data_IF_515367036301
#
_entry.id   IF_515367036301
#
_cell.length_a   1.000
_cell.length_b   1.000
_cell.length_c   1.000
_cell.angle_alpha   90.00
_cell.angle_beta   90.00
_cell.angle_gamma   90.00
#
_symmetry.space_group_name_H-M   'P 1'
#
loop_
_entity.id
_entity.type
_entity.pdbx_description
1 polymer ?
#
# COMPACT_ATOMS: atom_id res chain seq x y z
N UNK A 1 -36.32 -43.68 -6.55
CA UNK A 1 -35.12 -43.02 -6.24
C UNK A 1 -35.21 -42.54 -7.75
N UNK A 2 -35.90 -41.13 -8.26
CA UNK A 2 -34.99 -40.50 -9.37
C UNK A 2 -33.62 -39.89 -9.12
N UNK A 3 -32.76 -40.16 -10.46
CA UNK A 3 -31.63 -39.76 -10.28
C UNK A 3 -31.84 -38.29 -11.29
N UNK A 4 -32.47 -37.32 -10.65
CA UNK A 4 -32.29 -36.28 -11.61
C UNK A 4 -31.01 -35.33 -11.50
N UNK A 5 -30.15 -36.21 -11.88
CA UNK A 5 -28.58 -35.28 -11.92
C UNK A 5 -29.03 -34.44 -13.64
N UNK A 6 -29.79 -33.07 -13.25
CA UNK A 6 -29.05 -32.71 -14.73
C UNK A 6 -28.59 -32.68 -15.74
N UNK A 7 -28.11 -33.44 -16.49
CA UNK A 7 -27.05 -33.40 -17.71
C UNK A 7 -26.85 -32.10 -17.78
N UNK A 8 -25.46 -31.35 -17.79
CA UNK A 8 -24.54 -30.31 -18.02
C UNK A 8 -24.62 -29.89 -19.32
N UNK A 9 -25.63 -29.34 -20.13
CA UNK A 9 -25.50 -28.65 -21.52
C UNK A 9 -24.29 -28.16 -22.23
N UNK A 10 -23.91 -28.03 -22.68
CA UNK A 10 -22.67 -27.08 -23.45
C UNK A 10 -23.64 -25.76 -23.38
N UNK A 11 -24.61 -25.22 -23.84
CA UNK A 11 -25.10 -23.81 -23.86
C UNK A 11 -24.83 -23.70 -22.33
N UNK A 12 -25.31 -23.91 -20.62
CA UNK A 12 -24.60 -24.40 -19.74
C UNK A 12 -23.73 -23.84 -19.43
N UNK A 13 -22.56 -24.92 -19.67
CA UNK A 13 -20.86 -24.41 -19.99
C UNK A 13 -20.62 -23.35 -20.23
N UNK A 14 -21.27 -22.47 -21.50
CA UNK A 14 -20.90 -21.35 -22.28
C UNK A 14 -21.56 -20.02 -21.90
N UNK A 15 -22.37 -20.51 -20.74
CA UNK A 15 -23.50 -19.10 -20.04
C UNK A 15 -22.52 -18.79 -18.65
N UNK A 16 -21.90 -20.53 -17.88
CA UNK A 16 -21.34 -20.59 -16.78
C UNK A 16 -20.13 -19.51 -17.24
N UNK A 17 -19.59 -19.86 -18.75
CA UNK A 17 -17.67 -18.94 -19.21
C UNK A 17 -18.40 -17.65 -18.72
N UNK A 18 -19.02 -17.41 -19.96
CA UNK A 18 -19.85 -15.96 -20.04
C UNK A 18 -19.60 -15.50 -18.58
N UNK A 19 -20.69 -15.66 -17.99
CA UNK A 19 -20.62 -14.95 -16.57
C UNK A 19 -19.61 -15.02 -15.46
N UNK A 20 -18.09 -15.79 -15.36
CA UNK A 20 -17.22 -15.72 -15.17
C UNK A 20 -16.46 -14.96 -15.94
N UNK A 21 -16.12 -14.73 -17.07
CA UNK A 21 -15.13 -14.03 -17.50
C UNK A 21 -15.64 -12.58 -17.60
N UNK A 22 -17.34 -12.22 -17.39
CA UNK A 22 -18.26 -11.05 -17.26
C UNK A 22 -16.84 -10.61 -16.07
N UNK A 23 -17.71 -11.45 -14.71
CA UNK A 23 -17.19 -11.19 -13.51
C UNK A 23 -15.42 -11.24 -13.50
N UNK A 24 -14.60 -11.32 -14.38
CA UNK A 24 -13.57 -11.19 -13.98
C UNK A 24 -12.87 -10.11 -14.63
N UNK A 25 -13.68 -9.47 -16.16
CA UNK A 25 -12.94 -8.63 -16.78
C UNK A 25 -13.29 -7.25 -15.89
N UNK A 26 -14.21 -7.25 -14.84
CA UNK A 26 -15.21 -6.73 -13.90
C UNK A 26 -13.69 -5.85 -13.18
N UNK A 27 -13.11 -6.76 -12.59
CA UNK A 27 -11.55 -6.45 -11.44
C UNK A 27 -11.25 -5.19 -12.55
N UNK A 28 -10.19 -4.67 -12.07
CA UNK A 28 -10.35 -4.59 -10.24
C UNK A 28 -11.63 -3.24 -9.76
N UNK A 29 -11.75 -4.09 -8.81
CA UNK A 29 -13.08 -3.50 -7.80
C UNK A 29 -12.58 -1.88 -7.65
N UNK A 30 -13.83 -0.89 -7.70
CA UNK A 30 -13.80 0.43 -7.33
C UNK A 30 -13.26 0.69 -5.73
N UNK A 31 -13.70 -0.11 -4.92
CA UNK A 31 -13.41 -0.17 -3.58
C UNK A 31 -11.34 -0.35 -3.66
N UNK A 32 -11.12 -1.90 -4.51
CA UNK A 32 -9.60 -1.40 -4.75
C UNK A 32 -9.05 -0.59 -5.80
N UNK A 33 -9.51 0.18 -6.28
CA UNK A 33 -8.37 1.19 -6.81
C UNK A 33 -8.48 2.32 -5.85
N UNK A 34 -9.41 2.80 -5.04
CA UNK A 34 -9.69 3.68 -3.83
C UNK A 34 -8.90 3.38 -3.10
N UNK A 35 -8.18 2.22 -2.48
CA UNK A 35 -7.09 2.21 -1.77
C UNK A 35 -6.00 2.17 -2.55
N UNK A 36 -5.56 1.64 -3.74
CA UNK A 36 -4.15 1.78 -4.30
C UNK A 36 -4.04 3.20 -4.42
N UNK A 37 -4.64 4.19 -5.12
CA UNK A 37 -5.12 5.71 -5.70
C UNK A 37 -4.83 6.46 -3.95
N UNK A 38 -5.64 6.60 -3.39
CA UNK A 38 -5.85 7.42 -2.09
C UNK A 38 -5.61 6.96 -0.99
N UNK A 39 -5.54 5.65 -0.53
CA UNK A 39 -5.02 5.58 0.84
C UNK A 39 -3.93 6.35 1.36
N UNK A 40 -3.93 6.87 2.69
CA UNK A 40 -3.32 7.79 3.07
C UNK A 40 -1.85 7.26 3.43
N UNK A 41 -1.03 7.85 2.99
CA UNK A 41 0.35 7.60 2.54
C UNK A 41 0.95 7.97 3.99
N UNK A 42 0.75 8.35 4.93
CA UNK A 42 1.28 8.55 5.82
C UNK A 42 1.12 7.99 7.01
N UNK A 43 0.18 7.33 6.83
CA UNK A 43 -0.47 6.09 7.74
C UNK A 43 -0.54 4.22 7.10
N UNK A 44 0.88 4.11 7.54
CA UNK A 44 1.19 2.28 7.65
C UNK A 44 -0.37 1.31 7.79
N UNK A 45 -0.87 1.85 8.80
CA UNK A 45 -1.95 1.02 8.86
C UNK A 45 -3.08 1.19 8.07
N UNK A 46 -3.29 2.25 7.17
CA UNK A 46 -4.44 2.87 6.43
C UNK A 46 -4.67 1.22 5.25
N UNK A 47 -4.02 0.93 5.22
CA UNK A 47 -3.80 -0.28 4.07
C UNK A 47 -4.95 -1.52 4.28
N UNK A 48 -5.11 -1.67 5.46
CA UNK A 48 -6.05 -2.72 6.07
C UNK A 48 -7.39 -2.64 6.44
N UNK A 49 -7.76 -1.42 6.55
CA UNK A 49 -9.50 -1.34 7.21
C UNK A 49 -10.84 -0.68 6.15
N UNK A 50 -9.96 0.97 6.29
CA UNK A 50 -11.28 2.37 6.73
C UNK A 50 -10.82 2.75 4.75
N UNK A 51 -11.35 2.42 3.56
CA UNK A 51 -11.87 3.10 2.57
C UNK A 51 -12.47 4.47 3.40
N UNK A 52 -11.71 5.71 2.76
CA UNK A 52 -12.65 7.03 3.06
C UNK A 52 -13.53 6.76 2.52
N UNK A 53 -14.83 7.12 2.80
CA UNK A 53 -15.72 7.51 2.17
C UNK A 53 -16.38 8.42 1.04
N UNK A 54 -15.08 9.36 1.20
CA UNK A 54 -14.92 10.75 0.10
C UNK A 54 -14.15 10.09 -0.95
N UNK A 55 -13.35 9.18 -0.57
CA UNK A 55 -12.42 8.49 -1.88
C UNK A 55 -13.64 7.65 -2.67
N UNK A 56 -14.14 6.57 -2.07
CA UNK A 56 -15.43 6.33 -2.77
C UNK A 56 -16.24 6.78 -3.44
N UNK A 57 -16.57 8.41 -2.93
CA UNK A 57 -17.70 8.68 -3.88
C UNK A 57 -17.26 9.28 -4.91
N UNK A 58 -15.78 9.81 -4.92
CA UNK A 58 -14.81 10.17 -6.03
C UNK A 58 -14.74 9.25 -6.73
N UNK A 59 -14.59 8.13 -7.09
CA UNK A 59 -14.52 7.32 -7.67
C UNK A 59 -15.77 6.54 -8.39
N UNK A 60 -16.78 7.14 -7.68
CA UNK A 60 -18.01 6.89 -8.17
C UNK A 60 -18.39 7.78 -9.17
N UNK A 61 -17.70 8.69 -9.17
CA UNK A 61 -18.39 10.47 -9.56
C UNK A 61 -17.02 10.07 -10.88
N UNK A 62 -16.14 9.71 -11.20
CA UNK A 62 -15.27 9.33 -12.12
C UNK A 62 -16.40 8.07 -12.98
N UNK A 63 -16.12 6.84 -12.23
CA UNK A 63 -16.92 6.05 -13.22
C UNK A 63 -18.09 6.77 -13.94
N UNK A 64 -18.74 7.41 -13.12
CA UNK A 64 -20.55 7.83 -13.95
C UNK A 64 -19.90 9.27 -14.60
N UNK A 65 -19.24 10.11 -15.09
CA UNK A 65 -18.36 10.94 -15.99
C UNK A 65 -17.80 9.88 -17.14
N UNK A 66 -17.20 8.48 -16.75
CA UNK A 66 -16.59 7.74 -17.37
C UNK A 66 -17.91 7.19 -18.38
N UNK A 67 -18.83 6.17 -17.72
CA UNK A 67 -19.83 5.72 -18.26
C UNK A 67 -20.71 6.67 -18.81
N UNK A 68 -21.00 7.94 -18.70
CA UNK A 68 -21.81 9.04 -19.46
C UNK A 68 -21.12 9.31 -20.66
N UNK A 69 -19.45 9.56 -20.43
CA UNK A 69 -18.92 9.89 -21.68
C UNK A 69 -18.86 8.59 -22.98
N UNK A 70 -18.39 6.92 -22.36
CA UNK A 70 -18.62 6.20 -23.24
C UNK A 70 -20.04 6.36 -23.99
N UNK A 71 -21.24 6.29 -23.12
CA UNK A 71 -22.88 5.98 -23.77
C UNK A 71 -23.17 7.09 -24.68
N UNK A 72 -22.94 8.42 -24.20
CA UNK A 72 -22.92 9.61 -24.86
C UNK A 72 -22.30 9.31 -26.47
N UNK A 73 -20.57 8.62 -26.36
CA UNK A 73 -19.97 8.14 -27.65
C UNK A 73 -20.22 6.99 -28.53
N UNK A 74 -20.76 6.09 -27.83
CA UNK A 74 -21.11 4.85 -28.34
C UNK A 74 -21.41 4.34 -29.70
N UNK A 75 -22.17 5.64 -30.50
CA UNK A 75 -22.42 5.76 -31.74
C UNK A 75 -20.89 5.99 -32.83
N UNK A 76 -20.01 6.25 -32.23
CA UNK A 76 -18.66 6.18 -32.61
C UNK A 76 -17.76 5.05 -32.63
N UNK A 77 -18.07 4.13 -31.95
CA UNK A 77 -17.75 2.71 -31.61
C UNK A 77 -17.88 1.96 -33.01
N UNK A 78 -16.81 1.44 -33.23
CA UNK A 78 -16.79 0.06 -34.81
C UNK A 78 -16.72 -1.28 -34.07
N UNK A 79 -18.07 -1.85 -34.01
CA UNK A 79 -17.81 -3.20 -33.59
C UNK A 79 -17.83 -4.06 -34.50
N UNK A 80 -17.34 -3.79 -35.98
CA UNK A 80 -17.43 -4.72 -37.36
C UNK A 80 -16.35 -5.78 -37.33
N UNK A 81 -15.04 -5.27 -36.45
CA UNK A 81 -13.76 -6.06 -36.66
C UNK A 81 -12.92 -6.24 -35.55
N UNK A 82 -12.07 -7.30 -35.16
CA UNK A 82 -11.57 -6.80 -34.56
C UNK A 82 -10.48 -5.57 -34.44
N UNK A 83 -9.71 -4.84 -35.36
CA UNK A 83 -9.30 -3.98 -35.47
C UNK A 83 -9.95 -2.90 -35.82
N UNK A 84 -10.97 -2.42 -36.11
CA UNK A 84 -12.08 -1.27 -35.82
C UNK A 84 -12.73 -1.04 -34.16
N UNK A 85 -12.78 -2.27 -33.67
CA UNK A 85 -13.11 -1.94 -32.27
C UNK A 85 -11.73 -1.77 -31.59
N UNK A 86 -10.93 -2.07 -31.77
CA UNK A 86 -9.63 -1.98 -31.11
C UNK A 86 -9.47 -0.45 -31.08
N UNK A 87 -9.33 0.18 -32.63
CA UNK A 87 -8.68 1.73 -32.78
C UNK A 87 -9.85 2.68 -32.20
N UNK A 88 -11.35 2.28 -32.22
CA UNK A 88 -12.31 3.22 -32.15
C UNK A 88 -12.55 3.08 -30.50
N UNK A 89 -12.20 2.30 -29.63
CA UNK A 89 -11.85 2.31 -28.78
C UNK A 89 -10.84 3.28 -27.74
N UNK A 90 -9.93 2.99 -28.32
CA UNK A 90 -8.63 3.23 -28.02
C UNK A 90 -8.60 4.78 -28.43
N UNK A 91 -9.21 5.09 -29.69
CA UNK A 91 -9.75 6.77 -29.39
C UNK A 91 -10.55 7.30 -28.90
N UNK A 92 -11.64 6.82 -28.61
CA UNK A 92 -12.36 7.06 -27.44
C UNK A 92 -11.92 7.11 -26.80
N UNK A 93 -11.21 6.41 -25.69
CA UNK A 93 -9.85 6.39 -24.59
C UNK A 93 -9.37 7.54 -24.70
N UNK A 94 -8.41 8.54 -25.68
CA UNK A 94 -7.40 9.22 -25.92
C UNK A 94 -8.27 10.51 -25.89
N UNK A 95 -9.02 10.57 -26.71
CA UNK A 95 -10.37 11.48 -26.61
C UNK A 95 -10.72 11.84 -25.22
N UNK A 96 -10.99 11.12 -24.39
CA UNK A 96 -11.07 11.50 -22.81
C UNK A 96 -10.20 12.15 -22.36
N UNK A 97 -8.85 12.10 -22.56
CA UNK A 97 -8.42 12.79 -21.86
C UNK A 97 -7.55 13.57 -22.29
N UNK A 98 -8.01 14.07 -23.41
CA UNK A 98 -7.41 15.15 -24.44
C UNK A 98 -8.22 16.38 -24.34
N UNK A 99 -9.56 16.37 -24.60
CA UNK A 99 -10.55 17.26 -24.79
C UNK A 99 -11.42 17.58 -23.50
N UNK A 100 -12.67 18.99 -23.56
CA UNK A 100 -13.28 19.37 -22.53
C UNK A 100 -13.29 18.37 -21.40
N UNK A 101 -13.29 17.26 -21.54
CA UNK A 101 -14.11 16.08 -20.47
C UNK A 101 -12.86 16.08 -19.59
N UNK A 102 -11.52 15.99 -20.01
CA UNK A 102 -10.21 16.31 -19.54
C UNK A 102 -10.20 17.46 -18.09
N UNK A 103 -11.00 18.72 -18.34
CA UNK A 103 -10.93 19.40 -18.07
C UNK A 103 -12.06 19.73 -16.76
N UNK A 104 -13.05 18.82 -16.81
CA UNK A 104 -13.97 18.16 -15.51
C UNK A 104 -13.67 17.50 -14.95
N UNK A 105 -12.55 16.01 -15.53
CA UNK A 105 -12.10 15.35 -14.68
C UNK A 105 -11.13 16.28 -13.87
N UNK A 106 -10.00 16.94 -14.17
CA UNK A 106 -9.52 17.48 -13.69
C UNK A 106 -10.18 18.42 -12.42
N UNK A 107 -10.91 19.54 -12.43
CA UNK A 107 -11.98 20.22 -11.77
C UNK A 107 -12.35 19.30 -10.69
N UNK A 108 -13.04 17.72 -10.98
CA UNK A 108 -13.56 16.82 -10.02
C UNK A 108 -12.40 16.32 -9.06
N UNK A 109 -11.27 16.38 -9.27
CA UNK A 109 -10.09 15.39 -8.57
C UNK A 109 -9.59 16.70 -8.17
N UNK A 110 -9.21 17.67 -8.66
CA UNK A 110 -8.71 18.85 -7.37
C UNK A 110 -9.97 19.76 -6.55
N UNK A 111 -10.83 19.22 -6.26
CA UNK A 111 -11.53 19.60 -5.21
C UNK A 111 -10.73 18.83 -4.21
N UNK A 112 -10.01 17.48 -4.18
CA UNK A 112 -9.17 16.85 -3.43
C UNK A 112 -7.75 17.29 -3.24
N UNK A 113 -7.31 17.18 -1.82
CA UNK A 113 -5.82 17.50 -2.14
C UNK A 113 -4.93 17.78 -3.28
N UNK A 114 -4.27 18.54 -3.42
CA UNK A 114 -3.22 18.94 -4.64
C UNK A 114 -2.36 17.74 -5.07
N UNK A 115 -2.14 16.74 -3.58
CA UNK A 115 -1.22 15.42 -3.53
C UNK A 115 -2.04 14.38 -4.37
N UNK A 116 -3.39 14.27 -4.44
CA UNK A 116 -4.25 13.47 -5.07
C UNK A 116 -4.51 13.41 -6.32
N UNK A 117 -4.30 14.32 -7.37
CA UNK A 117 -4.50 14.94 -8.65
C UNK A 117 -3.95 13.96 -9.56
N UNK A 118 -2.47 13.65 -9.57
CA UNK A 118 -2.34 12.09 -10.42
C UNK A 118 -2.55 10.64 -10.18
N UNK A 119 -3.15 10.70 -8.93
CA UNK A 119 -3.84 9.41 -8.78
C UNK A 119 -5.42 9.16 -9.06
N UNK A 120 -5.86 10.31 -8.99
CA UNK A 120 -7.39 10.19 -9.85
C UNK A 120 -7.04 10.46 -11.17
N UNK A 121 -6.44 10.91 -11.93
CA UNK A 121 -6.07 10.37 -13.24
C UNK A 121 -5.62 9.14 -13.18
N UNK A 122 -4.82 8.45 -12.72
CA UNK A 122 -4.49 6.93 -12.69
C UNK A 122 -6.21 6.03 -12.38
N UNK A 123 -6.68 6.11 -11.31
CA UNK A 123 -7.34 5.94 -11.11
C UNK A 123 -8.71 5.70 -12.59
N UNK A 124 -8.92 7.17 -13.09
CA UNK A 124 -9.78 7.31 -13.98
C UNK A 124 -9.19 6.53 -14.99
N UNK A 125 -7.94 6.51 -15.45
CA UNK A 125 -7.64 5.21 -16.52
C UNK A 125 -7.54 4.01 -16.37
N UNK A 126 -7.66 3.62 -15.05
CA UNK A 126 -8.21 2.22 -14.99
C UNK A 126 -9.74 1.76 -15.35
N UNK A 127 -10.41 2.82 -15.10
CA UNK A 127 -11.97 2.50 -14.82
C UNK A 127 -12.18 2.99 -16.22
N UNK A 128 -11.43 3.53 -17.28
CA UNK A 128 -12.31 3.92 -18.78
C UNK A 128 -11.66 2.71 -19.04
N UNK A 129 -10.46 1.57 -18.65
CA UNK A 129 -10.09 0.49 -19.63
C UNK A 129 -10.97 -0.43 -19.01
N UNK A 130 -11.38 -0.71 -17.86
CA UNK A 130 -12.53 -1.70 -17.81
C UNK A 130 -13.98 -1.06 -18.22
N UNK A 131 -14.31 -0.03 -18.22
CA UNK A 131 -15.04 -0.10 -19.10
C UNK A 131 -15.34 -0.14 -20.50
N UNK A 132 -14.54 -0.23 -20.99
CA UNK A 132 -13.77 -0.14 -22.48
C UNK A 132 -14.07 -2.10 -22.46
N UNK A 133 -13.51 -2.30 -22.09
CA UNK A 133 -13.06 -3.92 -22.21
C UNK A 133 -14.89 -4.71 -21.33
N UNK A 134 -15.68 -4.40 -20.97
CA UNK A 134 -17.02 -4.80 -20.60
C UNK A 134 -17.59 -4.28 -21.80
N UNK A 135 -17.74 -3.25 -22.25
CA UNK A 135 -18.45 -2.82 -23.78
C UNK A 135 -17.86 -3.79 -25.17
N UNK A 136 -16.64 -4.07 -25.18
CA UNK A 136 -16.34 -4.76 -26.25
C UNK A 136 -16.44 -6.34 -25.79
N UNK A 137 -16.47 -6.72 -24.37
CA UNK A 137 -17.03 -7.96 -24.41
C UNK A 137 -18.47 -8.24 -24.42
N UNK A 138 -19.56 -7.33 -24.40
CA UNK A 138 -21.18 -7.40 -24.63
C UNK A 138 -21.22 -7.67 -25.99
N UNK A 139 -19.68 -6.82 -26.63
CA UNK A 139 -20.17 -6.99 -28.24
C UNK A 139 -19.43 -7.90 -29.04
N UNK A 140 -19.05 -9.11 -28.10
CA UNK A 140 -18.79 -10.23 -28.41
C UNK A 140 -16.96 -10.09 -28.39
N UNK A 141 -16.80 -9.35 -28.75
CA UNK A 141 -15.03 -9.23 -28.90
C UNK A 141 -13.85 -9.26 -27.68
N UNK A 142 -13.80 -10.57 -27.38
CA UNK A 142 -13.22 -10.95 -26.42
C UNK A 142 -11.75 -10.98 -26.10
N UNK A 143 -11.21 -11.17 -27.62
CA UNK A 143 -9.83 -10.48 -27.59
C UNK A 143 -9.21 -8.81 -26.97
N UNK A 144 -10.27 -8.14 -27.97
CA UNK A 144 -9.93 -6.64 -27.39
C UNK A 144 -10.64 -6.65 -26.02
N UNK A 145 -11.13 -6.69 -25.52
CA UNK A 145 -12.01 -7.17 -24.12
C UNK A 145 -10.74 -7.44 -23.26
N UNK A 146 -9.83 -8.44 -23.23
CA UNK A 146 -9.16 -8.79 -22.93
C UNK A 146 -7.52 -8.26 -22.45
N UNK A 147 -7.97 -7.35 -24.00
CA UNK A 147 -6.30 -6.48 -24.00
C UNK A 147 -6.57 -5.53 -23.18
N UNK A 148 -7.78 -4.97 -22.93
CA UNK A 148 -8.06 -3.28 -22.38
C UNK A 148 -8.17 -3.78 -20.56
N UNK A 149 -8.52 -5.24 -20.81
CA UNK A 149 -8.73 -5.43 -19.62
C UNK A 149 -7.52 -5.73 -18.26
N UNK A 150 -6.08 -6.37 -19.05
CA UNK A 150 -4.59 -6.28 -18.90
C UNK A 150 -3.91 -4.95 -18.31
N UNK A 151 -4.31 -4.14 -19.15
CA UNK A 151 -3.82 -2.49 -19.52
C UNK A 151 -4.47 -2.10 -17.77
N UNK A 152 -6.00 -2.03 -17.74
CA UNK A 152 -6.12 -1.78 -16.53
C UNK A 152 -6.05 -2.42 -15.27
N UNK A 153 -5.56 -3.66 -15.26
CA UNK A 153 -5.09 -4.36 -14.33
C UNK A 153 -3.17 -3.74 -14.41
N UNK A 154 -2.59 -3.99 -15.38
CA UNK A 154 -1.41 -3.32 -15.12
C UNK A 154 -1.16 -1.79 -14.65
N UNK A 155 -2.12 -1.34 -15.21
CA UNK A 155 -1.48 0.37 -14.66
C UNK A 155 -2.57 0.62 -12.75
N UNK A 156 -3.13 -0.44 -12.32
CA UNK A 156 -3.42 -0.60 -11.23
C UNK A 156 -2.51 -1.29 -10.07
N UNK A 157 -2.13 -2.33 -10.41
CA UNK A 157 -0.34 -3.27 -10.30
C UNK A 157 0.54 -1.72 -10.51
N UNK A 158 0.72 -1.16 -10.91
CA UNK A 158 1.98 -0.07 -10.89
C UNK A 158 1.44 0.65 -9.69
N UNK A 159 -0.11 1.15 -9.66
CA UNK A 159 -0.49 2.36 -8.62
C UNK A 159 0.11 1.73 -7.74
N UNK A 160 -0.39 0.44 -7.28
CA UNK A 160 -0.19 -0.34 -5.68
C UNK A 160 1.19 -0.67 -5.18
N UNK A 161 2.04 -1.12 -6.29
CA UNK A 161 3.50 -0.76 -5.89
C UNK A 161 4.15 0.68 -5.68
N UNK A 162 3.93 1.39 -6.35
CA UNK A 162 4.39 2.83 -6.32
C UNK A 162 3.78 3.63 -5.10
N UNK A 163 2.89 3.23 -4.23
CA UNK A 163 2.33 3.67 -3.29
C UNK A 163 2.95 2.70 -2.07
N UNK A 164 2.83 1.19 -2.03
CA UNK A 164 3.72 0.28 -1.16
C UNK A 164 5.43 1.35 -0.89
N UNK A 165 6.17 1.12 -2.27
CA UNK A 165 7.11 1.93 -2.05
C UNK A 165 6.98 3.16 -1.12
N UNK A 166 6.59 3.76 -1.75
CA UNK A 166 6.06 4.93 -1.13
C UNK A 166 6.00 5.14 0.25
N UNK A 167 5.32 4.11 1.06
CA UNK A 167 4.92 3.37 2.26
C UNK A 167 6.43 3.18 2.84
N UNK A 168 7.00 2.07 2.48
CA UNK A 168 8.34 1.64 2.79
C UNK A 168 9.46 2.76 2.84
N UNK A 169 9.25 3.80 1.92
CA UNK A 169 10.35 4.78 2.34
C UNK A 169 10.15 5.92 3.59
N UNK A 170 9.20 5.91 3.38
CA UNK A 170 8.47 7.06 4.81
C UNK A 170 8.51 6.13 6.06
N UNK A 171 8.42 4.47 5.74
CA UNK A 171 8.80 4.14 7.69
C UNK A 171 9.72 4.38 8.09
N UNK A 172 10.33 4.11 6.50
CA UNK A 172 12.16 3.98 7.09
C UNK A 172 12.48 5.22 7.14
N UNK A 173 11.96 6.75 6.47
CA UNK A 173 12.67 7.96 7.22
C UNK A 173 11.97 8.19 8.80
N UNK A 174 11.14 7.66 9.16
CA UNK A 174 10.41 8.19 10.10
C UNK A 174 10.93 7.31 11.76
N UNK A 175 11.88 6.19 11.25
CA UNK A 175 12.52 4.98 12.00
C UNK A 175 13.84 5.76 12.13
N UNK A 176 14.40 6.41 10.41
CA UNK A 176 15.82 7.21 11.14
C UNK A 176 15.81 8.22 11.75
N UNK A 177 14.58 9.21 11.63
CA UNK A 177 13.84 10.39 12.31
C UNK A 177 14.34 10.38 14.15
N UNK A 178 13.30 8.88 14.30
CA UNK A 178 12.97 8.64 15.50
C UNK A 178 14.75 8.41 16.16
N UNK A 179 14.91 7.16 15.32
CA UNK A 179 16.29 6.74 15.82
C UNK A 179 17.62 8.20 16.18
N UNK A 180 17.32 9.65 15.31
CA UNK A 180 18.04 10.39 15.51
C UNK A 180 17.85 11.41 16.79
N UNK A 181 16.73 11.40 17.15
CA UNK A 181 16.22 11.88 18.63
C UNK A 181 16.32 10.87 19.82
N UNK A 182 16.37 9.65 19.28
CA UNK A 182 17.11 8.58 20.46
C UNK A 182 17.95 8.73 20.64
N UNK A 183 19.04 8.76 19.79
CA UNK A 183 20.29 8.61 19.87
C UNK A 183 20.89 10.12 20.78
N UNK A 184 20.05 11.02 20.11
CA UNK A 184 20.85 12.38 20.35
C UNK A 184 20.44 12.59 22.10
N UNK A 185 18.97 12.21 22.49
CA UNK A 185 18.41 12.43 23.89
C UNK A 185 19.45 11.23 25.02
N UNK A 186 19.66 10.41 24.08
CA UNK A 186 19.92 9.09 25.15
C UNK A 186 21.97 9.00 25.03
N UNK A 187 22.49 9.64 24.03
CA UNK A 187 24.30 9.17 23.87
C UNK A 187 24.74 9.89 25.29
N UNK A 188 24.42 10.35 26.12
CA UNK A 188 25.32 11.59 27.11
C UNK A 188 24.65 10.76 28.24
N UNK A 189 23.54 9.79 29.01
CA UNK A 189 22.95 9.73 29.64
C UNK A 189 23.46 8.36 29.99
N UNK A 190 23.39 7.51 28.98
CA UNK A 190 23.28 6.02 28.34
C UNK A 190 24.70 6.01 28.64
N UNK A 191 25.90 6.74 28.41
CA UNK A 191 26.67 6.75 28.39
C UNK A 191 27.46 6.68 29.86
N UNK A 192 27.01 7.59 30.47
CA UNK A 192 27.34 7.86 31.89
C UNK A 192 27.14 6.76 32.91
N UNK A 193 25.58 6.19 32.32
CA UNK A 193 25.19 4.78 33.29
C UNK A 193 26.39 3.88 33.01
N UNK A 194 26.80 3.56 31.49
CA UNK A 194 27.42 2.29 31.06
C UNK A 194 29.04 2.64 31.83
N UNK A 195 29.31 3.96 31.94
CA UNK A 195 30.62 4.03 32.87
C UNK A 195 30.45 4.02 34.34
N UNK A 196 29.67 4.44 35.22
CA UNK A 196 29.29 4.28 36.45
C UNK A 196 28.96 2.56 36.75
N UNK A 197 28.11 1.42 35.61
CA UNK A 197 28.02 0.25 35.64
C UNK A 197 29.76 -0.30 35.76
N UNK A 198 30.34 -0.22 35.37
CA UNK A 198 31.76 -0.33 34.88
C UNK A 198 32.90 0.15 36.15
N UNK A 199 32.47 0.81 36.52
CA UNK A 199 33.56 1.50 37.24
C UNK A 199 32.44 0.92 39.32
N UNK A 200 31.47 0.53 39.24
CA UNK A 200 31.10 -0.61 39.99
C UNK A 200 31.02 -2.33 39.96
N UNK A 201 31.51 -2.17 38.29
CA UNK A 201 31.87 -3.68 38.42
C UNK A 201 33.24 -3.92 39.01
N UNK A 202 34.17 -2.64 38.84
CA UNK A 202 35.89 -3.11 39.41
C UNK A 202 35.87 -2.70 40.50
N UNK A 203 34.76 -1.64 41.39
CA UNK A 203 35.46 -1.82 42.66
C UNK A 203 34.71 -3.23 42.95
N UNK A 204 33.67 -3.89 42.50
CA UNK A 204 32.66 -4.87 43.11
C UNK A 204 34.39 -6.57 43.18
N UNK A 205 34.84 -5.90 41.62
CA UNK A 205 35.80 -7.30 41.23
C UNK A 205 36.88 -7.11 42.33
N UNK A 206 37.50 -5.76 42.65
CA UNK A 206 38.33 -5.26 43.42
C UNK A 206 37.98 -5.94 45.18
N UNK A 207 37.01 -5.91 45.19
CA UNK A 207 36.49 -6.80 46.76
C UNK A 207 36.61 -8.60 46.56
N UNK A 208 36.45 -9.22 45.69
CA UNK A 208 36.34 -10.43 45.23
C UNK A 208 37.48 -11.14 44.82
N UNK A 209 37.91 -12.50 45.21
CA UNK A 209 39.02 -13.40 45.03
C UNK A 209 38.48 -14.25 43.77
N UNK A 210 37.15 -13.89 43.00
CA UNK A 210 36.84 -14.41 42.10
C UNK A 210 35.89 -13.87 40.73
N UNK A 211 36.42 -13.99 40.24
CA UNK A 211 35.31 -13.18 39.00
C UNK A 211 34.02 -13.50 38.89
N UNK A 212 33.43 -12.13 39.09
CA UNK A 212 32.08 -11.93 38.93
C UNK A 212 31.27 -11.73 37.66
N UNK A 213 30.07 -13.18 37.72
CA UNK A 213 29.15 -13.00 36.13
C UNK A 213 28.58 -11.64 35.47
N UNK A 214 28.17 -11.27 34.52
CA UNK A 214 27.62 -10.09 34.53
C UNK A 214 26.02 -9.88 34.87
N UNK A 215 25.27 -11.68 34.99
CA UNK A 215 23.99 -11.06 35.65
C UNK A 215 24.02 -11.31 36.98
N UNK A 216 25.50 -11.52 38.04
CA UNK A 216 25.28 -11.21 38.88
C UNK A 216 25.72 -10.03 39.51
N UNK A 217 26.48 -9.09 38.64
CA UNK A 217 27.07 -7.77 38.80
C UNK A 217 25.88 -6.87 38.53
N UNK A 218 24.95 -7.07 37.44
CA UNK A 218 23.85 -6.25 37.00
C UNK A 218 22.83 -6.47 38.02
N UNK A 219 22.47 -7.92 38.75
CA UNK A 219 21.66 -8.02 40.46
C UNK A 219 21.66 -7.03 41.07
N UNK A 220 23.06 -7.30 41.38
CA UNK A 220 23.35 -6.55 42.45
C UNK A 220 23.39 -4.93 42.28
N UNK A 221 23.29 -4.21 41.11
CA UNK A 221 23.30 -2.65 40.80
C UNK A 221 21.86 -2.50 40.74
N UNK A 222 20.95 -3.56 39.94
CA UNK A 222 19.54 -3.49 40.39
C UNK A 222 19.10 -3.52 41.18
N UNK A 223 19.51 -4.34 42.30
CA UNK A 223 18.85 -4.28 44.11
C UNK A 223 19.29 -2.86 45.35
N UNK A 224 20.98 -2.44 44.47
CA UNK A 224 21.68 -1.31 45.13
C UNK A 224 22.00 0.25 44.53
N UNK A 225 22.26 -0.29 43.28
CA UNK A 225 22.63 1.18 42.71
C UNK A 225 21.60 1.42 41.62
N UNK A 226 20.37 1.29 41.48
CA UNK A 226 19.22 1.88 40.36
C UNK A 226 18.45 2.61 40.83
N UNK A 227 19.24 3.55 40.70
CA UNK A 227 18.68 5.09 41.38
C UNK A 227 17.50 5.70 39.94
N UNK A 228 18.33 5.20 38.56
CA UNK A 228 16.94 5.21 37.79
C UNK A 228 15.96 4.23 37.68
N UNK A 229 15.55 3.56 38.22
CA UNK A 229 14.44 2.21 38.22
C UNK A 229 14.51 1.63 37.01
N UNK A 230 15.72 0.93 36.40
CA UNK A 230 15.57 0.72 35.19
C UNK A 230 15.71 -0.66 35.55
N UNK A 231 14.62 -1.56 34.50
CA UNK A 231 14.60 -3.19 34.40
C UNK A 231 16.36 -3.62 34.31
N UNK A 232 16.54 -5.31 35.21
CA UNK A 232 17.10 -5.65 35.40
C UNK A 232 18.00 -6.37 33.93
N UNK A 233 16.70 -6.57 33.31
CA UNK A 233 17.67 -6.38 31.48
C UNK A 233 18.35 -5.42 30.73
N UNK A 234 17.73 -4.03 31.45
CA UNK A 234 18.44 -3.07 30.34
C UNK A 234 19.96 -2.40 31.10
N UNK A 235 19.75 -3.25 32.45
CA UNK A 235 21.35 -2.81 33.56
C UNK A 235 22.07 -4.05 32.74
N UNK A 236 21.82 -5.17 32.42
CA UNK A 236 22.65 -6.59 32.19
C UNK A 236 23.19 -5.92 30.25
N UNK A 237 21.98 -5.23 29.80
CA UNK A 237 22.86 -5.00 28.37
C UNK A 237 23.73 -4.08 28.67
N UNK A 238 23.37 -2.86 29.34
CA UNK A 238 24.12 -1.57 29.19
C UNK A 238 26.30 -2.10 29.94
N UNK A 239 25.99 -3.33 31.30
CA UNK A 239 27.04 -3.83 31.67
C UNK A 239 27.98 -4.50 30.23
N UNK A 240 27.12 -5.44 29.94
CA UNK A 240 27.61 -6.66 29.11
C UNK A 240 28.42 -5.12 27.54
N UNK A 241 27.62 -4.19 27.28
CA UNK A 241 28.14 -3.23 26.25
C UNK A 241 29.71 -2.39 26.94
N UNK A 242 29.26 -2.33 27.87
CA UNK A 242 30.41 -1.56 28.73
C UNK A 242 31.88 -2.10 28.86
N UNK A 243 31.48 -3.94 29.18
CA UNK A 243 32.76 -4.55 29.72
C UNK A 243 33.44 -4.95 28.10
N UNK A 244 32.45 -4.66 26.76
CA UNK A 244 33.12 -4.80 25.61
C UNK A 244 33.74 -3.46 25.11
N UNK A 245 34.00 -2.07 25.64
CA UNK A 245 34.56 -1.40 25.54
C UNK A 245 33.63 -0.40 24.57
N UNK A 246 32.15 -0.72 24.00
CA UNK A 246 30.86 -0.22 23.38
C UNK A 246 30.82 0.98 24.10
N UNK A 247 31.46 1.85 23.77
CA UNK A 247 30.63 3.09 24.22
C UNK A 247 30.63 4.04 23.27
N UNK A 248 29.56 4.94 22.94
CA UNK A 248 29.55 5.55 21.96
C UNK A 248 30.43 6.32 21.54
N UNK A 249 31.07 6.42 20.94
CA UNK A 249 32.44 7.44 20.32
C UNK A 249 31.64 8.86 20.85
N UNK A 250 32.42 9.72 21.35
CA UNK A 250 32.57 10.87 21.55
C UNK A 250 31.91 11.90 19.91
#
# INVERSE_FOLDING_TARGET
>A
MNDDSKKITMEDVNRNLHATFKVMISKPLNNVIACAAFADRNNPNDYEDVINPEYEELLDSIENLIHKYVKDNDNKINFSTYESTFDSLELLSKNFFLEETHNILEDLVSKYEKKIWAWGILAAHIIMNRVLSLAAFANGHYQVSYLFHETAKETHLHTVFTNIHFMTALKNELSRRNRKSNDARWKGHVEQLRRHYLSLDEIRQGSSNKKQTIKAVAQWICEHHNDEQLELETIRDHLSKARKGIFTNS
#
